data_IF_729369963298
#
_entry.id   IF_729369963298
#
_cell.length_a   1.000
_cell.length_b   1.000
_cell.length_c   1.000
_cell.angle_alpha   90.00
_cell.angle_beta   90.00
_cell.angle_gamma   90.00
#
_symmetry.space_group_name_H-M   'P 1'
#
loop_
_entity.id
_entity.type
_entity.pdbx_description
1 polymer ?
#
# COMPACT_ATOMS: atom_id res chain seq x y z
N UNK A 1 -18.58 5.85 -10.84
CA UNK A 1 -17.41 6.90 -10.63
C UNK A 1 -16.18 5.52 -9.94
N UNK A 2 -15.61 4.78 -10.89
CA UNK A 2 -14.85 4.14 -10.14
C UNK A 2 -13.29 5.43 -9.33
N UNK A 3 -14.15 4.84 -7.81
CA UNK A 3 -12.85 5.16 -7.06
C UNK A 3 -11.43 4.29 -7.13
N UNK A 4 -10.85 4.57 -8.04
CA UNK A 4 -9.56 3.45 -8.28
C UNK A 4 -9.33 3.53 -6.81
N UNK A 5 -8.75 2.36 -6.04
CA UNK A 5 -7.77 2.20 -4.44
C UNK A 5 -6.84 2.61 -5.15
N UNK A 6 -6.13 3.34 -3.81
CA UNK A 6 -4.92 2.92 -4.28
C UNK A 6 -4.28 2.63 -4.39
N UNK A 7 -4.69 1.23 -3.85
CA UNK A 7 -3.47 0.00 -4.62
C UNK A 7 -3.38 0.01 -6.06
N UNK A 8 -4.26 0.67 -6.81
CA UNK A 8 -4.72 0.78 -8.24
C UNK A 8 -3.70 1.65 -8.49
N UNK A 9 -4.29 2.72 -8.03
CA UNK A 9 -3.38 4.25 -8.63
C UNK A 9 -1.38 3.77 -8.83
N UNK A 10 -1.14 3.26 -7.31
CA UNK A 10 0.29 2.98 -6.92
C UNK A 10 0.43 1.82 -8.19
N UNK A 11 -0.36 0.97 -8.66
CA UNK A 11 0.55 0.24 -9.77
C UNK A 11 0.12 0.81 -10.68
N UNK A 12 -1.13 1.57 -11.63
CA UNK A 12 -0.48 2.77 -12.46
C UNK A 12 0.57 3.56 -12.60
N UNK A 13 1.49 3.99 -11.68
CA UNK A 13 2.07 4.99 -10.99
C UNK A 13 3.38 3.95 -11.26
N UNK A 14 3.58 3.05 -11.02
CA UNK A 14 4.76 2.39 -10.90
C UNK A 14 5.10 1.82 -12.18
N UNK A 15 4.14 1.76 -13.06
CA UNK A 15 4.00 1.00 -14.52
C UNK A 15 4.44 2.23 -15.38
N UNK A 16 3.85 3.58 -15.11
CA UNK A 16 4.16 4.79 -15.66
C UNK A 16 5.73 5.40 -15.75
N UNK A 17 5.87 4.70 -14.25
CA UNK A 17 7.82 4.85 -14.18
C UNK A 17 8.65 4.07 -14.40
N UNK A 18 7.53 2.46 -14.89
CA UNK A 18 9.15 1.73 -15.28
C UNK A 18 9.18 0.97 -13.91
N UNK A 19 8.86 1.57 -12.73
CA UNK A 19 9.15 0.68 -11.57
C UNK A 19 9.02 -0.93 -11.52
N UNK A 20 9.17 -1.38 -10.45
CA UNK A 20 8.60 -2.43 -10.14
C UNK A 20 7.18 -2.53 -9.54
N UNK A 21 6.49 -3.75 -9.39
CA UNK A 21 5.17 -3.88 -9.00
C UNK A 21 5.03 -3.66 -7.15
N UNK A 22 4.60 -2.97 -6.86
CA UNK A 22 4.13 -2.77 -4.80
C UNK A 22 4.54 -4.13 -4.49
N UNK A 23 4.94 -4.71 -3.62
CA UNK A 23 4.18 -5.52 -2.85
C UNK A 23 4.10 -5.11 -1.65
N UNK A 24 2.82 -6.14 -0.94
CA UNK A 24 2.15 -5.91 -0.11
C UNK A 24 2.92 -7.27 0.95
N UNK A 25 3.00 -7.05 2.49
CA UNK A 25 3.08 -8.02 3.14
C UNK A 25 2.32 -7.93 4.51
N UNK A 26 0.93 -8.38 4.48
CA UNK A 26 0.31 -8.49 5.67
C UNK A 26 0.57 -9.52 7.17
N UNK A 27 -0.08 -8.92 7.91
CA UNK A 27 0.62 -10.02 8.95
C UNK A 27 -0.60 -9.01 10.20
N UNK A 28 -1.30 -10.30 10.81
CA UNK A 28 -2.26 -10.09 11.77
C UNK A 28 -1.23 -10.25 12.72
N UNK A 29 -1.18 -9.23 14.17
CA UNK A 29 -0.65 -9.22 15.53
C UNK A 29 -1.50 -8.42 16.63
N UNK A 30 -2.29 -9.48 17.26
CA UNK A 30 -3.47 -9.32 17.94
C UNK A 30 -3.03 -7.86 19.26
N UNK A 31 -3.77 -7.02 18.77
CA UNK A 31 -5.24 -7.24 18.62
C UNK A 31 -5.11 -5.93 16.81
N UNK A 32 -4.13 -6.05 16.45
CA UNK A 32 -4.10 -5.26 15.42
C UNK A 32 -3.29 -5.46 14.00
N UNK A 33 -3.73 -5.42 12.80
CA UNK A 33 -3.35 -5.55 11.30
C UNK A 33 -2.41 -4.84 10.93
N UNK A 34 -0.64 -5.32 10.17
CA UNK A 34 -0.34 -4.35 10.05
C UNK A 34 -0.01 -5.34 8.17
N UNK A 35 0.23 -4.14 7.72
CA UNK A 35 0.79 -4.47 6.58
C UNK A 35 2.26 -3.61 6.08
N UNK A 36 3.09 -4.26 5.34
CA UNK A 36 4.14 -3.65 4.99
C UNK A 36 4.29 -3.12 3.54
N UNK A 37 4.27 -2.25 2.93
CA UNK A 37 4.41 -2.02 1.39
C UNK A 37 5.72 -1.81 0.47
N UNK A 38 6.73 -2.24 -0.33
CA UNK A 38 7.28 -2.20 -0.30
C UNK A 38 7.28 -1.97 -2.05
N UNK A 39 7.62 -0.43 -2.11
CA UNK A 39 7.73 0.09 -4.19
C UNK A 39 8.82 0.98 -3.88
N UNK A 40 9.60 0.35 -5.20
CA UNK A 40 10.87 1.13 -5.47
C UNK A 40 11.92 2.19 -4.19
N UNK A 41 11.93 0.41 -3.94
CA UNK A 41 13.32 0.28 -2.84
C UNK A 41 12.88 1.31 -1.67
N UNK A 42 11.30 1.40 -1.53
CA UNK A 42 10.95 2.53 -0.40
C UNK A 42 10.44 1.10 0.38
N UNK A 43 10.00 1.43 1.92
CA UNK A 43 9.10 0.74 2.69
C UNK A 43 8.24 1.39 3.31
N UNK A 44 6.69 0.88 3.30
CA UNK A 44 6.13 1.92 4.62
C UNK A 44 5.09 0.46 4.84
N UNK A 45 4.74 1.37 6.13
CA UNK A 45 4.67 0.16 6.99
C UNK A 45 2.95 1.03 7.46
N UNK A 46 2.27 0.30 7.73
CA UNK A 46 0.51 0.74 7.96
C UNK A 46 -0.05 -0.27 9.26
N UNK A 47 -0.70 0.03 9.77
CA UNK A 47 -1.43 -0.65 10.96
C UNK A 47 -2.82 -0.31 11.11
N UNK A 48 -3.84 -1.32 10.80
CA UNK A 48 -5.57 -1.18 11.24
C UNK A 48 -6.06 -2.16 11.75
N UNK A 49 -6.67 -1.58 13.17
CA UNK A 49 -7.85 -2.23 13.83
C UNK A 49 -8.69 -3.16 13.49
N UNK A 50 -9.40 -2.62 12.19
CA UNK A 50 -10.31 -3.50 11.80
C UNK A 50 -10.15 -4.58 10.60
N UNK A 51 -9.36 -4.23 9.92
CA UNK A 51 -9.07 -5.26 8.28
C UNK A 51 -7.95 -5.07 8.37
N UNK A 52 -7.16 -6.19 7.20
CA UNK A 52 -6.19 -5.94 6.69
C UNK A 52 -6.44 -5.06 5.38
N UNK A 53 -7.22 -5.50 4.85
CA UNK A 53 -7.29 -4.34 3.30
C UNK A 53 -7.49 -2.91 4.25
N UNK A 54 -7.85 -2.28 5.35
CA UNK A 54 -7.41 -1.15 5.51
C UNK A 54 -6.27 -0.34 5.48
N UNK A 55 -5.25 -1.44 6.57
CA UNK A 55 -4.10 -1.50 6.73
C UNK A 55 -3.12 -1.42 5.10
N UNK A 56 -3.61 -2.28 4.14
CA UNK A 56 -3.20 -1.89 3.07
C UNK A 56 -3.39 -0.92 2.01
N UNK A 57 -4.39 -0.18 2.38
CA UNK A 57 -5.14 0.54 1.31
C UNK A 57 -4.19 1.70 2.44
N UNK A 58 -4.09 2.20 3.53
CA UNK A 58 -3.67 3.15 4.36
C UNK A 58 -1.60 3.22 4.47
N UNK A 59 -1.54 2.09 3.99
CA UNK A 59 0.08 2.02 3.25
C UNK A 59 -0.13 2.21 1.43
N UNK A 60 -0.83 2.01 1.01
CA UNK A 60 -0.82 2.12 -0.41
C UNK A 60 -1.26 3.70 -0.40
N UNK A 61 -2.10 4.50 0.35
CA UNK A 61 -2.14 6.36 -0.05
C UNK A 61 -0.76 6.92 0.85
N UNK A 62 -0.41 6.39 1.58
CA UNK A 62 1.02 6.86 2.15
C UNK A 62 2.27 6.83 0.81
N UNK A 63 2.73 5.79 0.53
CA UNK A 63 3.08 5.52 -0.89
C UNK A 63 2.79 5.92 -2.01
N UNK A 64 1.47 6.37 -2.19
CA UNK A 64 1.21 7.10 -3.79
C UNK A 64 1.59 8.50 -3.23
N UNK A 65 1.09 9.18 -1.69
CA UNK A 65 1.39 10.23 -1.78
C UNK A 65 2.64 11.24 -1.65
N UNK A 66 4.04 10.28 -1.31
CA UNK A 66 5.45 10.45 -1.68
C UNK A 66 5.63 10.09 -2.51
N UNK A 67 5.15 9.65 -3.44
CA UNK A 67 5.89 8.97 -4.90
C UNK A 67 5.08 9.79 -6.13
N UNK A 68 3.68 10.21 -5.48
CA UNK A 68 2.78 11.25 -6.87
C UNK A 68 4.15 12.46 -7.15
#
# INVERSE_FOLDING_TARGET
MNRDSFKTLLQKLCNARGWPLPTYDSYYSNPQYFCSLIVNKRCYIASSQYSEDEAEEEAASEAYRDLS
#
